data_IF_530636442342
#
_entry.id   IF_530636442342
#
_cell.length_a   1.000
_cell.length_b   1.000
_cell.length_c   1.000
_cell.angle_alpha   90.00
_cell.angle_beta   90.00
_cell.angle_gamma   90.00
#
_symmetry.space_group_name_H-M   'P 1'
#
loop_
_entity.id
_entity.type
_entity.pdbx_description
1 polymer ?
#
# COMPACT_ATOMS: atom_id res chain seq x y z
N UNK A 1 -24.27 -6.58 17.48
CA UNK A 1 -24.98 -6.10 18.83
C UNK A 1 -24.67 -6.48 20.05
N UNK A 2 -24.46 -6.01 21.40
CA UNK A 2 -24.70 -6.91 22.53
C UNK A 2 -25.23 -6.40 23.79
N UNK A 3 -26.35 -7.03 24.04
CA UNK A 3 -27.00 -6.26 25.43
C UNK A 3 -27.48 -5.46 24.64
N UNK A 4 -28.45 -4.85 23.56
CA UNK A 4 -28.69 -4.41 22.87
C UNK A 4 -27.75 -3.13 22.52
N UNK A 5 -26.78 -2.73 22.89
CA UNK A 5 -25.72 -1.80 22.12
C UNK A 5 -25.44 -2.37 20.81
N UNK A 6 -24.73 -1.60 19.50
CA UNK A 6 -24.14 -1.96 18.67
C UNK A 6 -22.97 -1.77 18.79
N UNK A 7 -21.77 -2.43 17.87
CA UNK A 7 -20.38 -2.25 18.35
C UNK A 7 -20.02 -2.20 17.24
N UNK A 8 -18.97 -1.59 16.64
CA UNK A 8 -18.04 -1.89 15.64
C UNK A 8 -16.96 -2.43 16.03
N UNK A 9 -16.40 -3.72 15.33
CA UNK A 9 -15.17 -4.52 15.08
C UNK A 9 -14.46 -3.42 14.83
N UNK A 10 -13.21 -3.39 15.51
CA UNK A 10 -12.48 -2.02 14.77
C UNK A 10 -11.07 -3.00 15.31
N UNK A 11 -10.82 -4.09 15.78
CA UNK A 11 -9.74 -4.73 16.03
C UNK A 11 -9.81 -6.43 16.37
N UNK A 12 -8.62 -7.15 16.53
CA UNK A 12 -9.04 -8.70 16.48
C UNK A 12 -7.90 -8.96 17.21
N UNK A 13 -8.01 -9.13 18.27
CA UNK A 13 -7.34 -9.79 19.58
C UNK A 13 -6.68 -10.98 19.78
N UNK A 14 -5.80 -12.01 20.27
CA UNK A 14 -5.47 -13.21 20.77
C UNK A 14 -6.58 -13.58 22.08
N UNK A 15 -7.74 -12.92 22.10
CA UNK A 15 -8.59 -12.96 23.67
C UNK A 15 -8.78 -14.57 23.33
N UNK A 16 -9.13 -15.19 22.68
CA UNK A 16 -9.61 -16.56 22.92
C UNK A 16 -8.88 -16.99 23.92
N UNK A 17 -7.39 -17.27 23.93
CA UNK A 17 -6.51 -17.92 25.30
C UNK A 17 -7.09 -17.52 26.60
N UNK A 18 -7.65 -15.97 26.46
CA UNK A 18 -7.97 -15.82 28.19
C UNK A 18 -9.76 -16.30 28.49
N UNK A 19 -10.45 -17.15 27.45
CA UNK A 19 -11.27 -17.33 27.07
C UNK A 19 -12.98 -16.08 27.13
N UNK A 20 -11.90 -15.35 26.56
CA UNK A 20 -12.96 -13.89 26.37
C UNK A 20 -13.23 -14.06 24.57
N UNK A 21 -14.38 -14.15 24.12
CA UNK A 21 -14.97 -13.49 23.00
C UNK A 21 -15.16 -12.95 22.18
N UNK A 22 -15.04 -11.48 23.08
CA UNK A 22 -15.27 -10.00 22.70
C UNK A 22 -14.49 -9.39 23.59
N UNK A 23 -14.10 -8.28 23.26
CA UNK A 23 -13.12 -7.39 24.15
C UNK A 23 -14.02 -5.62 24.10
N UNK A 24 -13.98 -5.06 24.54
CA UNK A 24 -15.23 -3.65 24.49
C UNK A 24 -14.46 -2.81 24.66
N UNK A 25 -13.94 -1.89 24.19
CA UNK A 25 -13.17 -0.64 23.93
C UNK A 25 -14.12 0.52 24.97
N UNK A 26 -12.94 1.11 26.09
CA UNK A 26 -13.23 2.00 26.72
C UNK A 26 -12.21 3.17 26.82
N UNK A 27 -12.65 4.70 26.99
CA UNK A 27 -11.87 5.52 26.91
C UNK A 27 -11.08 5.83 27.80
N UNK A 28 -11.23 5.03 28.79
CA UNK A 28 -10.97 5.31 30.42
C UNK A 28 -10.77 3.65 31.00
N UNK A 29 -9.91 3.93 32.23
CA UNK A 29 -9.92 2.34 32.87
C UNK A 29 -10.61 2.15 33.79
N UNK A 30 -11.05 3.09 34.38
CA UNK A 30 -12.21 3.49 35.41
C UNK A 30 -13.64 2.63 34.92
N UNK A 31 -13.98 3.24 33.84
CA UNK A 31 -14.82 2.51 32.60
C UNK A 31 -15.35 1.23 32.21
N UNK A 32 -13.82 0.72 31.86
CA UNK A 32 -13.42 -0.67 31.38
C UNK A 32 -13.24 -1.56 32.68
N UNK A 33 -12.58 -1.17 33.76
CA UNK A 33 -12.93 -2.05 35.33
C UNK A 33 -14.45 -2.37 35.82
N UNK A 34 -15.32 -1.32 35.64
CA UNK A 34 -16.87 -1.27 35.93
C UNK A 34 -17.27 -2.02 35.40
N UNK A 35 -17.06 -2.06 33.98
CA UNK A 35 -17.62 -3.29 32.95
C UNK A 35 -17.19 -4.74 33.18
N UNK A 36 -15.57 -4.66 34.06
CA UNK A 36 -15.57 -6.28 34.20
C UNK A 36 -15.72 -7.40 33.29
N UNK A 37 -15.93 -8.76 33.85
CA UNK A 37 -15.99 -9.84 32.69
C UNK A 37 -17.52 -9.68 32.56
N UNK A 38 -18.03 -9.97 31.45
CA UNK A 38 -19.23 -10.05 31.38
C UNK A 38 -19.43 -11.36 30.31
N UNK A 39 -20.94 -11.94 30.52
CA UNK A 39 -21.76 -13.17 29.83
C UNK A 39 -22.47 -12.45 29.29
N UNK A 40 -23.14 -12.03 27.98
CA UNK A 40 -24.27 -11.43 26.77
C UNK A 40 -24.04 -12.30 25.83
N UNK A 41 -25.29 -12.49 25.28
CA UNK A 41 -25.86 -13.02 23.86
C UNK A 41 -25.00 -11.67 22.78
N UNK A 42 -24.46 -12.49 22.22
CA UNK A 42 -24.54 -11.13 20.83
C UNK A 42 -24.76 -11.57 19.60
N UNK A 43 -25.10 -10.72 18.78
CA UNK A 43 -25.66 -10.64 17.36
C UNK A 43 -24.77 -9.78 16.32
N UNK A 44 -24.97 -10.50 15.21
CA UNK A 44 -24.09 -9.86 14.19
C UNK A 44 -24.78 -8.72 13.24
N UNK A 45 -25.22 -7.55 13.93
CA UNK A 45 -26.19 -6.72 13.19
C UNK A 45 -25.48 -6.41 11.74
N UNK A 46 -26.33 -6.40 10.52
CA UNK A 46 -26.51 -6.45 9.46
C UNK A 46 -24.94 -5.78 8.83
N UNK A 47 -24.62 -6.90 8.31
CA UNK A 47 -23.20 -6.19 7.47
C UNK A 47 -23.45 -6.13 5.98
N UNK A 48 -22.73 -5.53 5.88
CA UNK A 48 -23.09 -5.18 4.06
C UNK A 48 -22.26 -6.65 2.74
N UNK A 49 -22.67 -7.64 3.50
CA UNK A 49 -22.66 -8.93 2.64
C UNK A 49 -21.20 -9.76 2.81
N UNK A 50 -21.03 -9.80 4.23
CA UNK A 50 -19.64 -10.16 3.78
C UNK A 50 -19.40 -12.03 5.16
N UNK A 51 -20.69 -12.25 5.47
CA UNK A 51 -20.61 -13.21 6.21
C UNK A 51 -22.30 -14.11 5.74
N UNK A 52 -22.24 -15.62 5.68
CA UNK A 52 -23.53 -16.27 5.43
C UNK A 52 -23.64 -16.79 6.98
N UNK A 53 -24.93 -16.22 7.76
CA UNK A 53 -25.27 -17.01 8.67
C UNK A 53 -26.46 -17.46 8.48
N UNK A 54 -25.92 -18.85 8.98
CA UNK A 54 -27.17 -19.79 8.60
C UNK A 54 -27.75 -20.08 10.14
N UNK A 55 -29.04 -19.51 10.27
CA UNK A 55 -29.82 -19.26 11.26
C UNK A 55 -31.07 -20.40 10.96
N UNK A 56 -30.91 -21.51 11.83
CA UNK A 56 -31.92 -23.02 12.27
C UNK A 56 -32.47 -22.41 13.21
N UNK A 57 -33.98 -22.04 13.33
CA UNK A 57 -35.10 -22.27 13.90
C UNK A 57 -35.43 -23.46 13.96
N UNK A 58 -35.60 -24.01 15.39
CA UNK A 58 -36.42 -25.16 15.83
C UNK A 58 -37.24 -25.09 16.37
N UNK A 59 -38.48 -24.96 15.96
CA UNK A 59 -39.79 -24.71 16.63
C UNK A 59 -39.80 -25.27 18.20
N UNK A 60 -39.65 -26.30 18.45
CA UNK A 60 -39.78 -26.46 20.32
C UNK A 60 -38.84 -25.92 21.14
N UNK A 61 -38.27 -24.91 21.03
CA UNK A 61 -37.53 -24.22 22.13
C UNK A 61 -36.76 -22.45 22.02
N UNK A 62 -37.50 -21.42 21.88
CA UNK A 62 -37.14 -20.00 21.75
C UNK A 62 -35.47 -19.85 21.73
N UNK A 63 -35.19 -20.86 21.34
CA UNK A 63 -33.43 -20.52 21.03
C UNK A 63 -32.52 -20.25 19.79
N UNK A 64 -32.26 -19.14 19.11
CA UNK A 64 -31.78 -19.17 18.37
C UNK A 64 -30.48 -19.91 18.09
N UNK A 65 -30.26 -20.79 17.26
CA UNK A 65 -28.97 -21.31 17.22
C UNK A 65 -28.31 -20.81 16.06
N UNK A 66 -27.20 -19.70 16.35
CA UNK A 66 -26.38 -19.32 15.08
C UNK A 66 -25.02 -20.46 14.92
N UNK A 67 -25.31 -20.59 14.05
CA UNK A 67 -23.74 -21.64 13.34
C UNK A 67 -23.00 -20.51 12.41
N UNK A 68 -21.75 -20.25 13.24
CA UNK A 68 -20.64 -19.22 13.14
C UNK A 68 -20.30 -20.58 12.50
N UNK A 69 -19.93 -19.90 10.72
CA UNK A 69 -18.50 -20.10 10.24
C UNK A 69 -17.80 -19.51 10.19
N UNK A 70 -16.38 -20.07 10.63
CA UNK A 70 -15.24 -19.08 10.39
C UNK A 70 -14.67 -19.11 9.18
N UNK A 71 -14.16 -18.82 8.19
CA UNK A 71 -13.30 -18.62 7.50
C UNK A 71 -12.60 -17.71 8.02
N UNK A 72 -10.60 -18.20 7.18
CA UNK A 72 -9.63 -17.81 7.52
C UNK A 72 -10.10 -16.74 7.00
N UNK A 73 -9.09 -15.36 7.69
CA UNK A 73 -8.68 -14.06 6.74
C UNK A 73 -8.35 -14.30 5.63
N UNK A 74 -7.56 -14.96 5.29
CA UNK A 74 -7.07 -15.46 4.11
C UNK A 74 -8.10 -15.96 3.23
N UNK A 75 -8.92 -16.59 3.46
CA UNK A 75 -9.99 -17.30 2.50
C UNK A 75 -11.30 -16.02 2.00
N UNK A 76 -11.24 -15.13 3.15
CA UNK A 76 -12.11 -14.01 2.90
C UNK A 76 -11.44 -13.11 1.87
N UNK A 77 -10.29 -12.63 2.07
CA UNK A 77 -9.70 -11.51 1.36
C UNK A 77 -9.20 -12.38 -0.31
N UNK A 78 -9.25 -13.76 -0.33
CA UNK A 78 -9.46 -14.21 -1.52
C UNK A 78 -10.36 -14.18 -2.52
N UNK A 79 -11.54 -14.67 -1.63
CA UNK A 79 -12.62 -14.79 -2.18
C UNK A 79 -13.60 -13.22 -3.08
N UNK A 80 -12.63 -12.03 -2.45
CA UNK A 80 -12.65 -10.48 -2.72
C UNK A 80 -12.07 -10.22 -3.98
N UNK A 81 -10.60 -10.68 -4.31
CA UNK A 81 -9.83 -10.05 -4.79
C UNK A 81 -10.04 -10.68 -6.18
N UNK A 82 -9.71 -9.45 -7.09
CA UNK A 82 -9.52 -10.10 -8.69
C UNK A 82 -8.00 -10.51 -8.91
N UNK A 83 -7.66 -11.09 -9.79
CA UNK A 83 -6.38 -11.19 -10.16
C UNK A 83 -5.44 -10.85 -10.09
N UNK A 84 -5.65 -9.58 -10.26
CA UNK A 84 -3.90 -8.68 -9.92
C UNK A 84 -3.93 -8.31 -8.45
N UNK A 85 -4.83 -8.12 -7.54
CA UNK A 85 -5.10 -7.97 -6.16
C UNK A 85 -4.76 -9.35 -5.56
N UNK A 86 -5.05 -10.28 -6.18
CA UNK A 86 -4.78 -11.75 -5.47
C UNK A 86 -2.71 -11.79 -5.93
N UNK A 87 -2.48 -11.91 -7.00
CA UNK A 87 -1.04 -11.75 -7.06
C UNK A 87 -0.08 -10.63 -6.20
N UNK A 88 -0.50 -9.15 -6.04
CA UNK A 88 0.09 -8.27 -4.79
C UNK A 88 0.07 -9.16 -3.77
N UNK A 89 -1.36 -9.71 -2.88
CA UNK A 89 -1.86 -10.34 -1.47
C UNK A 89 -0.44 -11.51 -1.49
N UNK A 90 -0.16 -12.64 -2.42
CA UNK A 90 0.70 -13.77 -2.34
C UNK A 90 1.60 -12.99 -2.31
N UNK A 91 2.58 -12.04 -3.32
CA UNK A 91 3.45 -11.04 -3.02
C UNK A 91 4.11 -10.44 -1.36
N UNK A 92 2.82 -9.85 -0.67
CA UNK A 92 3.18 -9.18 0.50
C UNK A 92 3.43 -10.41 1.41
N UNK A 93 2.33 -11.55 1.38
CA UNK A 93 2.59 -12.95 2.17
C UNK A 93 4.04 -13.57 1.88
N UNK A 94 4.58 -13.03 0.73
CA UNK A 94 5.89 -14.11 0.47
C UNK A 94 6.85 -12.96 1.19
N UNK A 95 6.87 -11.68 1.22
CA UNK A 95 8.12 -11.10 1.47
C UNK A 95 7.77 -10.13 2.77
N UNK A 96 6.83 -10.57 3.39
CA UNK A 96 6.22 -9.94 4.81
C UNK A 96 5.72 -8.04 4.64
N UNK A 97 5.54 -8.21 3.36
CA UNK A 97 5.10 -6.00 3.15
C UNK A 97 3.79 -6.58 4.20
N UNK A 98 3.77 -4.54 4.58
CA UNK A 98 2.38 -3.85 4.86
C UNK A 98 0.93 -4.62 4.48
N UNK A 99 0.21 -5.20 4.63
CA UNK A 99 -0.88 -5.48 4.07
C UNK A 99 -2.20 -4.47 4.24
N UNK A 100 -2.16 -3.62 4.90
CA UNK A 100 -2.94 -2.32 4.79
C UNK A 100 -3.22 -1.66 3.29
N UNK A 101 -2.61 -1.62 2.24
CA UNK A 101 -2.45 -1.28 1.25
C UNK A 101 -3.53 -2.01 -0.18
N UNK A 102 -3.83 -3.36 0.21
CA UNK A 102 -4.47 -4.48 -0.21
C UNK A 102 -5.87 -4.10 -0.90
N UNK A 103 -6.91 -3.19 -0.32
CA UNK A 103 -8.45 -3.62 -0.18
C UNK A 103 -8.60 -2.03 -1.13
N UNK A 104 -8.01 -0.92 -0.98
CA UNK A 104 -8.51 0.21 -1.28
C UNK A 104 -7.49 0.74 -1.78
N UNK A 105 -7.11 1.01 -2.81
CA UNK A 105 -5.71 1.59 -3.69
C UNK A 105 -6.10 3.40 -3.69
N UNK A 106 -7.63 3.60 -3.81
CA UNK A 106 -7.91 4.95 -4.41
C UNK A 106 -8.24 5.30 -3.32
N UNK A 107 -8.74 4.60 -2.01
CA UNK A 107 -8.97 5.44 -0.77
C UNK A 107 -8.08 5.77 0.22
N UNK A 108 -6.65 4.79 0.37
CA UNK A 108 -5.58 5.31 1.00
C UNK A 108 -5.43 7.22 1.55
N UNK A 109 -5.26 7.23 2.51
CA UNK A 109 -4.98 8.75 2.67
C UNK A 109 -3.79 9.10 2.01
N UNK A 110 -3.64 9.79 1.09
CA UNK A 110 -2.16 10.55 0.43
C UNK A 110 -2.04 11.92 1.67
N UNK A 111 -0.87 11.30 1.93
CA UNK A 111 -0.15 12.07 3.19
C UNK A 111 0.74 12.99 2.01
N UNK A 112 0.59 14.36 1.89
CA UNK A 112 0.78 15.46 1.16
C UNK A 112 0.93 15.59 -0.10
N UNK A 113 -1.02 15.04 -0.46
CA UNK A 113 -1.37 14.53 -1.98
C UNK A 113 -0.91 13.48 -2.42
N UNK A 114 -0.15 12.92 -2.46
CA UNK A 114 0.69 11.65 -3.23
C UNK A 114 -0.27 10.73 -2.69
N UNK A 115 0.20 8.85 -3.12
CA UNK A 115 -0.80 8.26 -2.70
C UNK A 115 -0.93 6.98 -4.15
N UNK A 116 -2.30 6.46 -4.48
CA UNK A 116 -2.39 5.62 -5.85
C UNK A 116 -3.48 6.52 -6.51
N UNK A 117 -3.93 7.49 -6.07
CA UNK A 117 -5.37 8.39 -7.11
C UNK A 117 -4.46 9.81 -7.48
N UNK A 118 -3.29 9.57 -8.01
CA UNK A 118 -2.57 10.86 -7.75
C UNK A 118 -2.55 10.79 -9.67
N UNK A 119 -3.93 12.33 -10.11
CA UNK A 119 -3.99 12.59 -11.75
C UNK A 119 -2.69 13.48 -12.03
N UNK A 120 -1.76 12.73 -12.98
CA UNK A 120 -1.14 13.20 -13.55
C UNK A 120 -1.89 14.22 -14.64
N UNK A 121 -1.58 15.19 -14.47
CA UNK A 121 -1.33 16.41 -15.98
C UNK A 121 -1.59 15.84 -17.25
N UNK A 122 -2.52 16.04 -18.01
CA UNK A 122 -2.73 15.58 -19.93
C UNK A 122 -1.82 16.26 -20.31
N UNK A 123 -1.22 17.61 -20.22
CA UNK A 123 0.01 18.34 -20.45
C UNK A 123 1.21 17.70 -20.38
N UNK A 124 1.22 16.64 -19.58
CA UNK A 124 2.77 16.02 -19.49
C UNK A 124 2.86 14.58 -19.76
N UNK A 125 1.52 13.93 -19.86
CA UNK A 125 1.11 12.65 -20.83
C UNK A 125 1.31 13.01 -23.02
N UNK A 126 1.05 14.53 -22.80
CA UNK A 126 1.52 14.49 -24.48
C UNK A 126 2.81 14.23 -24.80
N UNK A 127 4.00 14.18 -23.70
CA UNK A 127 5.34 13.43 -24.35
C UNK A 127 5.05 12.20 -24.54
N UNK A 128 5.19 11.23 -25.14
CA UNK A 128 4.91 9.76 -25.31
C UNK A 128 5.82 9.02 -24.63
N UNK A 129 6.83 9.61 -24.59
CA UNK A 129 7.89 8.95 -24.09
C UNK A 129 8.05 8.91 -22.70
N UNK A 130 7.73 9.81 -21.58
CA UNK A 130 6.95 10.42 -20.61
C UNK A 130 5.85 9.31 -20.52
N UNK A 131 4.70 9.41 -21.50
CA UNK A 131 3.67 8.49 -21.09
C UNK A 131 3.49 6.97 -20.79
N UNK A 132 4.76 6.45 -21.70
CA UNK A 132 5.06 5.08 -21.88
C UNK A 132 5.53 4.53 -20.19
N UNK A 133 6.37 5.29 -19.92
CA UNK A 133 7.04 5.58 -18.88
C UNK A 133 6.19 5.08 -17.62
N UNK A 134 5.47 5.94 -17.32
CA UNK A 134 4.55 6.12 -16.32
C UNK A 134 3.55 5.16 -16.40
N UNK A 135 2.81 4.45 -18.00
CA UNK A 135 2.19 3.76 -17.33
C UNK A 135 2.53 2.67 -17.55
N UNK A 136 4.25 2.23 -17.50
CA UNK A 136 4.98 0.99 -17.39
C UNK A 136 4.94 0.84 -15.37
N UNK A 137 5.30 2.27 -14.73
CA UNK A 137 5.57 2.64 -13.70
C UNK A 137 4.11 2.10 -12.67
N UNK A 138 3.11 2.53 -13.13
CA UNK A 138 1.44 2.31 -12.77
C UNK A 138 1.24 1.34 -12.22
N UNK A 139 1.64 0.10 -13.58
CA UNK A 139 1.17 -1.49 -12.80
C UNK A 139 1.75 -1.70 -11.90
N UNK A 140 2.57 -1.03 -11.28
CA UNK A 140 3.12 -1.53 -10.04
C UNK A 140 2.68 -0.86 -8.37
N UNK A 141 1.93 0.11 -8.82
CA UNK A 141 1.47 0.61 -7.27
C UNK A 141 0.92 -0.31 -6.55
N UNK A 142 0.87 -0.13 -5.59
CA UNK A 142 1.03 -1.17 -4.06
C UNK A 142 2.03 -1.98 -3.88
N UNK A 143 2.68 -2.36 -5.12
CA UNK A 143 3.85 -3.40 -4.72
C UNK A 143 4.65 -2.58 -3.33
N UNK A 144 4.98 -3.85 -2.01
CA UNK A 144 5.71 -3.75 -1.47
C UNK A 144 7.03 -3.12 -1.59
N UNK A 145 7.84 -2.59 -0.84
CA UNK A 145 9.52 -2.61 -0.88
C UNK A 145 10.19 -3.23 -0.58
N UNK A 146 10.78 -4.10 -1.35
CA UNK A 146 11.52 -5.62 -0.93
C UNK A 146 13.34 -4.93 -1.26
N UNK A 147 13.93 -5.11 0.03
CA UNK A 147 15.95 -4.40 -0.48
C UNK A 147 16.21 -5.58 -1.39
N UNK A 148 16.73 -5.16 -2.34
CA UNK A 148 17.47 -5.94 -3.70
C UNK A 148 16.45 -6.18 -4.76
N UNK A 149 15.52 -6.35 -4.56
CA UNK A 149 14.11 -6.49 -5.29
C UNK A 149 14.20 -5.90 -6.92
N UNK A 150 13.83 -6.09 -8.16
CA UNK A 150 14.36 -6.06 -9.37
C UNK A 150 13.20 -6.49 -10.18
N UNK A 151 12.20 -6.88 -9.78
CA UNK A 151 10.88 -7.47 -11.12
C UNK A 151 10.03 -7.54 -10.11
N UNK A 152 8.44 -8.28 -11.25
CA UNK A 152 7.32 -8.49 -10.78
C UNK A 152 7.22 -9.12 -9.80
N UNK A 153 8.14 -10.40 -9.54
CA UNK A 153 7.98 -11.82 -9.28
C UNK A 153 8.85 -11.45 -7.64
N UNK A 154 9.79 -10.73 -7.66
CA UNK A 154 10.23 -10.25 -6.16
C UNK A 154 10.16 -9.01 -5.31
N UNK A 155 9.45 -8.53 -6.27
CA UNK A 155 8.93 -6.88 -5.66
C UNK A 155 10.30 -6.13 -6.03
N UNK A 156 10.43 -5.12 -5.51
CA UNK A 156 11.41 -3.95 -5.73
C UNK A 156 11.70 -3.28 -4.85
N UNK A 157 13.21 -2.64 -4.79
CA UNK A 157 13.59 -1.50 -4.06
C UNK A 157 13.34 -0.61 -5.08
N UNK A 158 13.60 0.33 -4.73
CA UNK A 158 13.73 2.35 -5.33
C UNK A 158 14.68 1.91 -6.86
N UNK A 159 15.94 1.63 -6.60
CA UNK A 159 16.60 1.60 -7.58
C UNK A 159 16.21 -0.16 -9.00
N UNK A 160 15.63 -0.39 -8.15
CA UNK A 160 14.97 -1.88 -8.83
C UNK A 160 13.42 -1.60 -9.57
N UNK A 161 12.97 -0.93 -8.98
CA UNK A 161 11.65 -0.44 -9.48
C UNK A 161 11.67 0.59 -11.28
N UNK A 162 12.68 1.74 -10.84
CA UNK A 162 13.28 2.36 -11.86
C UNK A 162 13.83 1.92 -12.74
N UNK A 163 14.83 0.76 -12.87
CA UNK A 163 15.61 0.27 -13.73
C UNK A 163 14.63 -0.67 -14.51
N UNK A 164 13.42 -1.48 -13.75
CA UNK A 164 12.61 -2.26 -14.31
C UNK A 164 11.83 -1.47 -14.99
N UNK A 165 11.30 -0.19 -14.99
CA UNK A 165 10.39 0.68 -15.47
C UNK A 165 11.22 1.08 -16.75
N UNK A 166 12.12 1.59 -16.75
CA UNK A 166 13.55 2.17 -18.00
C UNK A 166 13.12 1.18 -19.05
N UNK A 167 13.56 0.03 -18.50
CA UNK A 167 13.85 -1.43 -19.84
C UNK A 167 12.49 -1.81 -20.19
N UNK A 168 11.55 -2.13 -19.41
CA UNK A 168 9.97 -2.01 -20.25
C UNK A 168 9.44 -1.54 -20.80
N UNK A 169 9.35 -0.08 -20.76
CA UNK A 169 8.14 1.09 -20.78
C UNK A 169 8.03 0.90 -22.24
N UNK A 170 9.14 0.50 -23.62
CA UNK A 170 8.91 -0.29 -24.86
C UNK A 170 9.51 1.67 -25.59
N UNK A 171 9.87 2.25 -24.75
CA UNK A 171 11.04 3.53 -25.23
C UNK A 171 12.46 3.26 -25.89
N UNK A 172 12.81 2.20 -25.64
CA UNK A 172 13.93 1.32 -26.23
C UNK A 172 15.10 1.53 -25.52
N UNK A 173 15.21 2.39 -24.28
CA UNK A 173 16.12 2.43 -23.20
C UNK A 173 16.43 1.33 -22.30
N UNK A 174 17.34 0.82 -22.33
CA UNK A 174 17.92 -0.37 -21.75
C UNK A 174 18.80 -0.28 -20.62
N UNK A 175 19.14 -0.04 -19.30
CA UNK A 175 19.91 0.17 -18.11
C UNK A 175 20.80 -0.75 -17.15
N UNK A 176 19.58 -1.39 -17.52
CA UNK A 176 20.26 -3.28 -16.98
C UNK A 176 19.80 -2.94 -15.44
N UNK A 177 19.84 -3.66 -14.14
CA UNK A 177 19.87 -3.46 -12.84
C UNK A 177 20.70 -2.77 -12.03
N UNK A 178 20.46 -1.20 -12.17
CA UNK A 178 21.13 -0.20 -11.65
C UNK A 178 20.95 0.30 -9.81
N UNK A 179 22.00 0.74 -9.12
CA UNK A 179 21.47 1.23 -8.27
C UNK A 179 21.42 2.55 -8.25
N UNK A 180 20.65 3.38 -7.23
CA UNK A 180 20.39 4.48 -7.38
C UNK A 180 21.22 5.58 -7.88
N UNK A 181 22.56 5.35 -7.57
CA UNK A 181 24.00 6.09 -7.70
C UNK A 181 24.29 5.88 -9.11
N UNK A 182 24.11 4.36 -9.18
CA UNK A 182 24.30 3.65 -10.95
C UNK A 182 23.47 4.30 -12.02
N UNK A 183 22.06 4.53 -11.73
CA UNK A 183 20.96 5.51 -12.44
C UNK A 183 21.68 6.97 -12.38
N UNK A 184 22.19 7.66 -11.71
CA UNK A 184 22.36 9.19 -11.21
C UNK A 184 23.74 8.65 -12.37
N UNK A 185 24.52 8.05 -12.86
CA UNK A 185 25.76 8.07 -12.99
C UNK A 185 25.24 7.90 -14.97
N UNK A 186 23.75 7.28 -15.54
CA UNK A 186 23.63 7.51 -16.71
C UNK A 186 22.59 8.38 -17.12
N UNK A 187 22.76 9.12 -16.19
CA UNK A 187 21.46 10.34 -16.77
C UNK A 187 22.31 11.90 -16.58
N UNK A 188 22.01 12.41 -17.84
CA UNK A 188 22.67 14.21 -17.72
C UNK A 188 21.47 14.99 -16.47
N UNK A 189 22.79 15.59 -15.45
CA UNK A 189 22.28 16.42 -14.75
C UNK A 189 21.25 17.36 -15.07
N UNK A 190 20.20 17.62 -13.98
CA UNK A 190 19.56 18.68 -14.56
C UNK A 190 19.16 19.58 -13.54
N UNK A 191 18.56 20.98 -13.88
CA UNK A 191 18.24 21.96 -12.74
C UNK A 191 17.32 21.50 -11.97
N UNK A 192 16.43 21.95 -11.11
CA UNK A 192 15.12 21.94 -10.25
C UNK A 192 14.45 22.61 -11.07
N UNK A 193 14.70 24.10 -11.95
CA UNK A 193 14.14 24.92 -12.74
C UNK A 193 13.81 24.31 -13.93
N UNK A 194 14.40 23.19 -14.00
CA UNK A 194 14.44 22.44 -15.60
C UNK A 194 13.86 21.40 -15.55
N UNK A 195 13.57 20.93 -14.39
CA UNK A 195 13.04 19.34 -14.19
C UNK A 195 11.41 19.26 -14.70
N UNK A 196 11.50 18.53 -15.68
CA UNK A 196 10.26 17.73 -16.04
C UNK A 196 9.52 16.66 -15.80
N UNK A 197 8.79 16.10 -16.06
CA UNK A 197 8.13 14.73 -15.97
C UNK A 197 9.28 14.58 -17.09
N UNK A 198 9.33 12.66 -16.07
CA UNK A 198 10.24 11.86 -16.98
C UNK A 198 11.46 11.95 -16.25
N UNK A 199 11.81 13.02 -15.63
CA UNK A 199 13.11 13.10 -15.10
C UNK A 199 13.41 12.14 -14.25
N UNK A 200 14.41 11.74 -13.93
CA UNK A 200 14.51 10.96 -12.39
C UNK A 200 14.82 11.91 -11.22
N UNK A 201 14.58 11.71 -10.15
CA UNK A 201 14.76 12.75 -9.05
C UNK A 201 15.37 11.80 -7.82
N UNK A 202 16.38 12.09 -7.69
CA UNK A 202 17.43 11.62 -7.10
C UNK A 202 17.56 12.17 -5.33
N UNK A 203 17.97 11.47 -4.28
CA UNK A 203 17.86 11.66 -2.64
C UNK A 203 19.10 10.55 -2.02
N UNK A 204 19.82 11.51 -1.25
CA UNK A 204 21.06 11.07 -0.33
C UNK A 204 20.25 11.24 1.24
N UNK A 205 21.30 10.30 1.79
CA UNK A 205 21.45 10.01 3.36
C UNK A 205 20.03 9.48 3.63
N UNK A 206 19.12 8.86 3.17
CA UNK A 206 17.95 8.42 3.20
C UNK A 206 18.39 6.95 4.14
N UNK A 207 19.53 6.50 3.73
CA UNK A 207 20.52 5.36 4.52
C UNK A 207 21.65 5.77 4.26
N UNK A 208 22.49 5.00 5.28
CA UNK A 208 23.76 4.87 5.21
C UNK A 208 25.05 4.52 4.23
N UNK A 209 24.79 5.19 3.16
CA UNK A 209 25.41 5.11 1.63
C UNK A 209 26.10 6.70 1.51
N UNK A 210 27.02 6.26 0.62
CA UNK A 210 27.53 7.31 -0.47
C UNK A 210 26.70 7.89 -1.91
N UNK A 211 26.82 9.14 -2.37
CA UNK A 211 26.07 9.14 -2.99
C UNK A 211 24.81 9.26 -3.33
N UNK A 212 23.59 8.72 -4.52
CA UNK A 212 22.59 8.54 -4.17
C UNK A 212 21.97 7.26 -3.30
N UNK A 213 21.12 7.37 -2.64
CA UNK A 213 20.36 6.55 -1.79
C UNK A 213 18.85 6.30 -2.39
N UNK A 214 18.28 6.79 -2.88
CA UNK A 214 16.95 6.70 -2.95
C UNK A 214 16.68 7.28 -4.50
N UNK A 215 15.59 6.73 -5.21
CA UNK A 215 15.49 7.22 -6.66
C UNK A 215 13.61 6.85 -7.34
N UNK A 216 13.23 8.32 -7.74
CA UNK A 216 12.10 7.94 -7.81
C UNK A 216 12.01 8.58 -9.73
N UNK A 217 10.93 8.50 -9.88
CA UNK A 217 10.30 9.03 -11.47
C UNK A 217 9.75 10.70 -11.24
N UNK A 218 9.98 12.08 -11.75
CA UNK A 218 9.15 12.84 -11.44
C UNK A 218 8.44 12.90 -12.49
N UNK A 219 6.63 13.46 -11.93
CA UNK A 219 5.62 13.62 -12.53
C UNK A 219 5.19 14.51 -12.83
N UNK A 220 5.83 15.52 -12.35
CA UNK A 220 5.24 17.29 -12.68
C UNK A 220 5.05 17.72 -10.85
N UNK A 221 4.55 18.66 -11.13
CA UNK A 221 4.00 19.52 -9.58
C UNK A 221 4.74 18.97 -8.64
N UNK A 222 5.57 18.68 -8.25
CA UNK A 222 5.98 18.53 -6.85
C UNK A 222 5.90 17.21 -6.60
N UNK A 223 5.70 16.24 -7.49
CA UNK A 223 5.16 15.05 -7.47
C UNK A 223 6.33 13.77 -8.09
N UNK A 224 6.22 12.66 -7.47
CA UNK A 224 7.34 11.23 -8.06
C UNK A 224 6.57 10.19 -7.77
N UNK A 225 6.46 9.63 -8.72
CA UNK A 225 6.14 8.04 -8.29
C UNK A 225 7.83 7.10 -7.96
N UNK A 226 7.43 6.09 -7.24
CA UNK A 226 8.47 5.85 -6.49
C UNK A 226 8.54 4.60 -5.39
N UNK A 227 9.39 3.41 -5.34
CA UNK A 227 9.18 2.33 -4.72
C UNK A 227 9.14 2.70 -3.23
N UNK A 228 8.52 3.24 -2.51
CA UNK A 228 8.61 3.49 -0.95
C UNK A 228 7.81 2.31 -0.50
N UNK A 229 7.40 1.82 0.61
CA UNK A 229 6.63 0.82 1.05
C UNK A 229 5.22 1.17 1.37
N UNK A 230 4.30 1.29 0.13
CA UNK A 230 4.83 0.41 -0.55
C UNK A 230 4.97 1.39 -2.12
N UNK A 231 4.96 0.82 -3.32
CA UNK A 231 4.86 1.89 -4.27
C UNK A 231 3.98 3.01 -4.64
N UNK A 232 4.53 3.85 -4.54
CA UNK A 232 3.08 4.91 -4.42
C UNK A 232 3.55 6.65 -5.36
N UNK A 233 2.62 7.45 -5.40
CA UNK A 233 2.72 8.89 -6.05
C UNK A 233 3.31 9.64 -4.26
N UNK A 234 4.38 10.44 -4.71
CA UNK A 234 4.89 10.65 -3.11
C UNK A 234 4.85 12.60 -3.64
N UNK A 235 4.63 13.39 -2.83
CA UNK A 235 4.83 15.33 -2.74
C UNK A 235 6.24 15.37 -2.62
N UNK A 236 7.10 15.70 -3.02
CA UNK A 236 8.61 16.04 -3.06
C UNK A 236 9.11 17.26 -2.14
N UNK A 237 7.87 17.55 -2.12
CA UNK A 237 7.89 19.22 -0.90
C UNK A 237 7.87 18.93 0.24
N UNK A 238 8.02 17.72 0.83
CA UNK A 238 7.66 17.38 2.42
C UNK A 238 9.27 17.91 2.61
N UNK A 239 9.04 18.65 4.12
CA UNK A 239 10.35 18.28 5.02
C UNK A 239 11.49 17.09 4.75
N UNK A 240 10.99 15.73 4.93
CA UNK A 240 11.91 14.66 4.63
C UNK A 240 12.24 14.86 3.34
N UNK A 241 11.88 15.03 2.50
CA UNK A 241 12.36 15.09 0.61
C UNK A 241 13.18 16.21 0.57
N UNK A 242 12.56 16.94 1.04
CA UNK A 242 13.54 18.50 0.35
C UNK A 242 15.00 18.28 1.63
N UNK A 243 15.06 17.92 2.57
CA UNK A 243 16.53 17.22 3.26
C UNK A 243 16.97 16.26 2.78
N UNK A 244 16.42 15.75 2.47
CA UNK A 244 17.10 14.46 1.23
C UNK A 244 17.39 14.63 -0.29
N UNK A 245 16.86 15.63 -0.85
CA UNK A 245 17.13 15.83 -2.20
C UNK A 245 18.35 16.00 -2.32
N UNK A 246 18.61 15.37 -3.64
CA UNK A 246 19.99 15.51 -4.23
C UNK A 246 20.16 16.24 -5.54
N UNK A 247 19.62 15.42 -6.54
CA UNK A 247 19.87 16.13 -8.06
C UNK A 247 18.47 15.71 -8.85
N UNK A 248 18.32 16.26 -10.07
CA UNK A 248 17.45 15.85 -10.94
C UNK A 248 18.39 15.27 -12.04
N UNK A 249 18.08 13.87 -13.11
CA UNK A 249 18.93 13.37 -13.99
C UNK A 249 17.91 13.03 -14.98
N UNK A 250 18.43 13.09 -16.06
CA UNK A 250 17.75 13.02 -17.61
C UNK A 250 18.15 12.05 -18.10
N UNK A 251 17.04 11.03 -18.64
CA UNK A 251 17.80 9.74 -19.49
C UNK A 251 18.11 10.23 -20.45
N UNK A 252 18.50 9.89 -21.96
CA UNK A 252 19.35 10.12 -22.60
C UNK A 252 18.08 9.90 -24.19
#
# INVERSE_FOLDING_TARGET
VMNGVEYTVEDTGAFARYGVQFDVYYGDHASASAHGHQTWEAYIADDNGSREVQVTSTQEVNRLNVTLTNHSLDTVLRNRMNEEEEKRYDLYNTTYGNRNYLFDVNSLPSYGGGGFGYQIPSEALSDERFARMIREAEKYLGYPYVWGGASPSTSFDCSGFVSWVINNCGVGWNVGRLTADGLLGVCTPVSSADARPGDLIFFQGTYNTSGASHVGIYVGNGMMIHCGDPISYANINTSYWQQHFYTFGRLP
#
